data_IF_609709609917
#
_entry.id   IF_609709609917
#
_cell.length_a   1.000
_cell.length_b   1.000
_cell.length_c   1.000
_cell.angle_alpha   90.00
_cell.angle_beta   90.00
_cell.angle_gamma   90.00
#
_symmetry.space_group_name_H-M   'P 1'
#
loop_
_entity.id
_entity.type
_entity.pdbx_description
1 polymer ?
#
# COMPACT_ATOMS: atom_id res chain seq x y z
N UNK A 1 18.63 -9.15 0.57
CA UNK A 1 18.04 -10.01 1.90
C UNK A 1 17.45 -9.12 2.21
N UNK A 2 17.30 -8.27 2.38
CA UNK A 2 16.49 -6.50 3.21
C UNK A 2 14.96 -6.50 2.68
N UNK A 3 14.66 -6.76 1.11
CA UNK A 3 13.39 -6.76 0.97
C UNK A 3 12.65 -7.32 1.11
N UNK A 4 13.14 -9.03 0.76
CA UNK A 4 12.74 -10.31 1.12
C UNK A 4 11.95 -10.16 2.05
N UNK A 5 13.13 -9.62 3.42
CA UNK A 5 12.31 -9.76 4.95
C UNK A 5 11.58 -8.57 5.26
N UNK A 6 11.30 -7.56 4.41
CA UNK A 6 10.38 -6.62 4.44
C UNK A 6 9.19 -6.78 3.98
N UNK A 7 9.12 -7.82 2.89
CA UNK A 7 7.85 -8.19 2.30
C UNK A 7 6.85 -9.78 3.10
N UNK A 8 7.97 -10.21 3.79
CA UNK A 8 8.22 -11.33 4.97
C UNK A 8 7.08 -11.15 6.32
N UNK A 9 7.93 -9.41 6.68
CA UNK A 9 7.53 -9.12 7.88
C UNK A 9 6.11 -7.88 8.10
N UNK A 10 6.09 -7.71 6.70
CA UNK A 10 4.76 -7.24 6.19
C UNK A 10 3.43 -8.34 6.05
N UNK A 11 3.98 -9.44 5.07
CA UNK A 11 2.80 -10.44 5.17
C UNK A 11 2.72 -10.67 7.10
N UNK A 12 3.58 -10.82 7.43
CA UNK A 12 3.66 -11.26 9.23
C UNK A 12 2.55 -10.43 9.73
N UNK A 13 2.64 -9.31 9.84
CA UNK A 13 2.01 -8.37 10.57
C UNK A 13 0.50 -8.24 9.76
N UNK A 14 -0.05 -8.59 8.67
CA UNK A 14 -0.58 -8.66 8.10
C UNK A 14 -1.52 -9.88 8.69
N UNK A 15 -0.83 -11.76 9.24
CA UNK A 15 -1.74 -12.01 9.51
C UNK A 15 -2.06 -12.63 10.79
N UNK A 16 -0.90 -11.71 11.52
CA UNK A 16 -0.69 -11.82 12.89
C UNK A 16 -2.01 -10.84 13.42
N UNK A 17 -3.01 -9.82 13.17
CA UNK A 17 -3.72 -8.96 13.45
C UNK A 17 -3.47 -8.46 15.03
N UNK A 18 -2.32 -8.61 15.25
CA UNK A 18 -1.69 -7.78 16.46
C UNK A 18 -1.29 -6.55 16.27
N UNK A 19 -2.47 -5.67 16.43
CA UNK A 19 -2.31 -4.24 16.35
C UNK A 19 -1.85 -3.59 17.32
N UNK A 20 -0.73 -3.57 18.05
CA UNK A 20 0.17 -2.83 19.25
C UNK A 20 0.79 -1.70 18.40
N UNK A 21 0.73 -0.74 18.54
CA UNK A 21 2.23 -0.09 18.95
C UNK A 21 2.18 1.45 17.99
N UNK A 22 1.73 2.43 18.15
CA UNK A 22 2.19 3.75 18.25
C UNK A 22 1.81 5.04 18.53
N UNK A 23 0.80 5.45 18.96
CA UNK A 23 0.70 6.54 19.88
C UNK A 23 -0.82 6.23 20.55
N UNK A 24 -0.48 6.40 22.27
CA UNK A 24 -1.54 6.84 23.13
C UNK A 24 -3.27 6.51 22.83
N UNK A 25 -3.44 5.48 23.82
CA UNK A 25 -4.58 5.43 25.02
C UNK A 25 -5.75 5.11 24.30
N UNK A 26 -6.31 3.90 25.51
CA UNK A 26 -7.43 2.92 24.89
C UNK A 26 -7.81 2.70 23.55
N UNK A 27 -8.74 2.07 23.32
CA UNK A 27 -10.01 1.41 21.72
C UNK A 27 -10.00 2.64 21.50
N UNK A 28 -9.51 3.51 20.24
CA UNK A 28 -9.93 4.17 19.99
C UNK A 28 -11.63 3.91 19.49
N UNK A 29 -12.38 4.80 19.95
CA UNK A 29 -14.07 4.63 19.90
C UNK A 29 -14.01 5.27 18.47
N UNK A 30 -13.97 3.68 17.61
CA UNK A 30 -14.20 3.71 15.97
C UNK A 30 -14.97 4.36 15.73
N UNK A 31 -15.09 5.58 15.24
CA UNK A 31 -16.18 5.67 14.10
C UNK A 31 -16.85 5.05 13.45
N UNK A 32 -18.23 4.40 13.32
CA UNK A 32 -18.81 3.51 12.56
C UNK A 32 -18.25 3.45 11.21
N UNK A 33 -18.03 4.95 11.09
CA UNK A 33 -17.25 5.35 9.04
C UNK A 33 -15.95 4.32 9.06
N UNK A 34 -15.13 4.57 10.09
CA UNK A 34 -13.54 4.09 10.14
C UNK A 34 -13.88 2.39 10.34
N UNK A 35 -14.78 1.92 11.37
CA UNK A 35 -14.84 0.52 11.05
C UNK A 35 -15.34 -0.14 9.77
N UNK A 36 -16.59 0.54 9.31
CA UNK A 36 -17.05 -0.04 7.64
C UNK A 36 -16.00 0.23 6.94
N UNK A 37 -15.14 1.19 6.78
CA UNK A 37 -13.72 1.26 6.26
C UNK A 37 -12.71 0.14 5.88
N UNK A 38 -12.08 0.14 7.16
CA UNK A 38 -11.38 -1.32 7.25
C UNK A 38 -11.69 -2.75 7.33
N UNK A 39 -13.04 -3.30 7.06
CA UNK A 39 -13.72 -3.94 6.54
C UNK A 39 -14.12 -4.03 5.16
N UNK A 40 -14.12 -2.94 4.47
CA UNK A 40 -14.29 -2.97 2.58
C UNK A 40 -12.76 -3.05 2.79
N UNK A 41 -11.83 -1.55 3.14
CA UNK A 41 -10.44 -2.01 3.00
C UNK A 41 -9.79 -3.78 2.75
N UNK A 42 -9.54 -3.87 3.80
CA UNK A 42 -9.53 -5.60 4.12
C UNK A 42 -9.57 -6.74 3.09
N UNK A 43 -11.53 -6.59 2.32
CA UNK A 43 -11.91 -7.02 1.37
C UNK A 43 -11.11 -6.49 0.05
N UNK A 44 -10.74 -4.99 -0.09
CA UNK A 44 -10.40 -4.52 -1.01
C UNK A 44 -9.18 -5.46 -1.49
N UNK A 45 -8.31 -5.56 0.03
CA UNK A 45 -6.61 -6.18 -0.32
C UNK A 45 -6.64 -7.98 -0.69
N UNK A 46 -7.62 -8.05 -0.78
CA UNK A 46 -7.79 -9.65 -1.11
C UNK A 46 -7.87 -9.32 -2.70
N UNK A 47 -8.81 -8.55 -3.02
CA UNK A 47 -9.29 -8.87 -4.51
C UNK A 47 -7.61 -8.45 -5.05
N UNK A 48 -7.62 -7.40 -4.49
CA UNK A 48 -5.72 -6.59 -5.17
C UNK A 48 -4.92 -7.85 -5.02
N UNK A 49 -4.49 -8.83 -4.08
CA UNK A 49 -3.60 -10.07 -4.41
C UNK A 49 -4.35 -11.04 -5.41
N UNK A 50 -5.54 -11.11 -5.28
CA UNK A 50 -6.09 -12.05 -6.75
C UNK A 50 -5.81 -11.30 -8.28
N UNK A 51 -6.15 -9.88 -7.98
CA UNK A 51 -6.30 -9.50 -9.86
C UNK A 51 -4.26 -8.71 -10.32
N UNK A 52 -3.62 -9.03 -8.85
CA UNK A 52 -2.38 -8.28 -9.27
C UNK A 52 -1.46 -10.49 -9.72
N UNK A 53 -2.16 -11.09 -9.04
CA UNK A 53 -1.51 -12.69 -9.74
C UNK A 53 -2.49 -12.51 -10.94
N UNK A 54 -3.41 -12.21 -11.11
CA UNK A 54 -3.95 -12.39 -13.04
C UNK A 54 -2.95 -12.11 -13.93
N UNK A 55 -2.94 -10.48 -13.49
CA UNK A 55 -1.95 -9.69 -14.05
C UNK A 55 -0.73 -10.07 -14.55
N UNK A 56 -0.10 -10.88 -13.43
CA UNK A 56 1.38 -11.40 -13.54
C UNK A 56 0.75 -12.75 -14.40
N UNK A 57 0.11 -13.52 -14.42
CA UNK A 57 -0.47 -14.78 -15.29
C UNK A 57 -0.33 -14.44 -16.38
N UNK A 58 -1.03 -13.79 -16.88
CA UNK A 58 -1.39 -12.72 -18.27
C UNK A 58 -0.23 -12.35 -18.59
N UNK A 59 0.30 -11.67 -18.00
CA UNK A 59 1.98 -11.55 -18.81
C UNK A 59 2.79 -12.56 -19.21
N UNK A 60 2.72 -13.03 -18.32
CA UNK A 60 3.46 -14.53 -18.87
C UNK A 60 2.94 -15.74 -19.85
N UNK A 61 1.49 -15.55 -20.08
CA UNK A 61 1.15 -16.50 -20.68
C UNK A 61 1.00 -15.79 -21.92
N UNK A 62 1.92 -14.44 -22.50
CA UNK A 62 1.73 -13.83 -23.64
C UNK A 62 0.14 -13.51 -24.45
N UNK A 63 -0.85 -13.64 -23.33
CA UNK A 63 -1.92 -13.11 -23.92
C UNK A 63 -2.46 -12.00 -25.20
N UNK A 64 -3.20 -12.20 -25.91
CA UNK A 64 -3.74 -11.16 -26.91
C UNK A 64 -3.52 -9.67 -26.42
N UNK A 65 -3.40 -8.72 -27.45
CA UNK A 65 -3.58 -7.34 -26.65
C UNK A 65 -4.72 -7.28 -26.49
N UNK A 66 -6.00 -7.53 -26.46
CA UNK A 66 -7.04 -7.21 -26.58
C UNK A 66 -7.34 -7.91 -24.73
N UNK A 67 -7.46 -8.92 -24.80
CA UNK A 67 -7.55 -10.25 -23.57
C UNK A 67 -6.20 -9.17 -22.20
N UNK A 68 -5.13 -8.89 -22.91
CA UNK A 68 -4.43 -8.30 -22.04
C UNK A 68 -5.15 -6.75 -21.20
N UNK A 69 -5.50 -6.14 -22.39
CA UNK A 69 -6.33 -5.09 -22.62
C UNK A 69 -7.35 -5.14 -21.20
N UNK A 70 -8.21 -5.97 -21.29
CA UNK A 70 -9.17 -6.43 -20.53
C UNK A 70 -8.83 -6.24 -18.98
N UNK A 71 -7.79 -7.31 -19.03
CA UNK A 71 -7.08 -7.34 -17.74
C UNK A 71 -7.04 -6.24 -16.92
N UNK A 72 -5.75 -5.26 -17.67
CA UNK A 72 -5.89 -3.98 -16.92
C UNK A 72 -6.83 -3.12 -16.62
N UNK A 73 -7.93 -3.18 -17.87
CA UNK A 73 -8.66 -2.14 -17.44
C UNK A 73 -9.72 -2.52 -15.88
N UNK A 74 -10.14 -4.24 -16.07
CA UNK A 74 -10.13 -4.20 -14.58
C UNK A 74 -9.80 -4.03 -13.14
N UNK A 75 -7.62 -4.17 -13.37
CA UNK A 75 -7.33 -3.49 -12.17
C UNK A 75 -7.37 -2.21 -12.10
N UNK A 76 -7.56 -1.27 -13.22
CA UNK A 76 -7.31 0.20 -13.01
C UNK A 76 -8.70 0.10 -12.35
N UNK A 77 -10.04 -0.12 -12.72
CA UNK A 77 -11.31 -0.15 -11.85
C UNK A 77 -11.32 -0.45 -10.57
N UNK A 78 -10.73 -1.24 -10.05
CA UNK A 78 -10.14 -2.08 -8.91
C UNK A 78 -9.40 -1.13 -8.22
N UNK A 79 -8.22 -0.66 -8.74
CA UNK A 79 -7.53 0.99 -8.21
C UNK A 79 -8.26 1.77 -7.94
N UNK A 80 -9.05 2.11 -8.71
CA UNK A 80 -10.23 3.42 -8.73
C UNK A 80 -11.20 3.13 -7.43
N UNK A 81 -11.54 1.78 -6.83
CA UNK A 81 -12.45 2.06 -5.84
C UNK A 81 -11.57 2.25 -4.37
N UNK A 82 -10.18 2.03 -4.36
CA UNK A 82 -9.47 2.25 -3.02
C UNK A 82 -10.11 3.89 -2.64
N UNK A 83 -9.54 4.27 -3.90
CA UNK A 83 -9.80 6.44 -3.84
C UNK A 83 -11.68 6.16 -3.30
N UNK A 84 -12.38 5.76 -4.27
CA UNK A 84 -13.85 6.21 -3.71
C UNK A 84 -14.04 5.31 -2.23
N UNK A 85 -13.58 4.50 -1.79
CA UNK A 85 -13.37 4.05 -0.29
C UNK A 85 -12.81 4.90 0.63
N UNK A 86 -11.97 5.48 0.25
CA UNK A 86 -11.25 6.77 1.31
C UNK A 86 -11.47 7.78 1.14
N UNK A 87 -12.30 8.44 -0.27
CA UNK A 87 -13.23 9.48 -0.15
C UNK A 87 -14.78 9.21 0.59
N UNK A 88 -15.02 8.01 0.81
CA UNK A 88 -16.22 8.33 1.77
C UNK A 88 -16.22 8.11 3.28
N UNK A 89 -14.89 7.35 3.22
CA UNK A 89 -14.40 7.28 4.70
C UNK A 89 -13.69 8.86 5.65
N UNK A 90 -13.21 9.97 4.53
CA UNK A 90 -12.94 11.01 4.73
C UNK A 90 -13.73 12.05 4.98
N UNK A 91 -14.58 11.74 4.13
CA UNK A 91 -16.13 12.54 4.86
C UNK A 91 -16.67 11.95 5.94
N UNK A 92 -16.59 11.06 6.42
CA UNK A 92 -17.26 10.61 7.77
C UNK A 92 -15.70 10.45 9.10
N UNK A 93 -14.51 10.25 8.75
CA UNK A 93 -13.82 10.50 9.67
C UNK A 93 -12.01 10.97 8.85
N UNK A 94 -12.02 11.82 8.60
CA UNK A 94 -10.37 11.67 8.23
C UNK A 94 -9.09 11.73 9.15
N UNK A 95 -9.61 11.54 10.10
CA UNK A 95 -8.67 10.71 11.48
C UNK A 95 -8.40 9.63 11.31
N UNK A 96 -9.29 8.66 11.24
CA UNK A 96 -8.97 7.29 10.99
C UNK A 96 -8.59 7.31 9.44
N UNK A 97 -8.46 7.63 8.60
CA UNK A 97 -7.43 7.07 7.60
C UNK A 97 -6.21 8.19 7.52
N UNK A 98 -5.86 8.51 8.42
CA UNK A 98 -4.39 9.06 8.96
C UNK A 98 -3.53 8.25 9.73
N UNK A 99 -4.10 8.01 10.99
CA UNK A 99 -3.95 7.17 11.85
C UNK A 99 -4.58 6.18 12.28
N UNK A 100 -5.80 5.68 11.26
CA UNK A 100 -6.38 4.40 11.77
C UNK A 100 -5.83 3.18 11.43
N UNK A 101 -5.91 1.80 11.66
CA UNK A 101 -5.81 0.45 12.10
C UNK A 101 -5.46 -0.37 10.65
N UNK A 102 -6.45 0.09 9.94
CA UNK A 102 -5.90 -0.54 8.34
C UNK A 102 -4.34 -0.15 7.45
N UNK A 103 -3.91 0.35 7.60
CA UNK A 103 -2.40 0.09 7.50
C UNK A 103 -1.41 -0.14 8.42
N UNK A 104 -0.62 -0.99 8.28
CA UNK A 104 0.91 -1.42 8.66
C UNK A 104 1.72 -0.04 9.41
N UNK A 105 2.49 -0.22 10.49
CA UNK A 105 3.07 0.67 10.55
C UNK A 105 4.61 1.04 9.68
N UNK A 106 4.73 0.00 8.83
CA UNK A 106 5.61 -0.15 7.79
C UNK A 106 5.04 0.75 6.51
N UNK A 107 3.67 0.49 6.22
CA UNK A 107 3.02 1.12 5.01
C UNK A 107 2.58 2.68 5.46
N UNK A 108 2.42 3.26 7.06
CA UNK A 108 2.32 4.15 7.14
C UNK A 108 3.70 5.51 6.82
N UNK A 109 4.64 4.69 6.93
CA UNK A 109 6.02 5.28 6.86
C UNK A 109 5.98 6.28 5.13
N UNK A 110 5.23 5.29 4.51
CA UNK A 110 5.43 5.59 3.05
C UNK A 110 4.20 5.66 2.45
N UNK A 111 2.92 6.34 3.33
CA UNK A 111 1.43 7.10 2.86
C UNK A 111 1.62 8.26 3.49
N UNK A 112 1.02 8.95 2.20
CA UNK A 112 0.72 10.51 2.61
C UNK A 112 -0.86 10.63 2.63
N UNK A 113 -1.39 11.79 1.89
CA UNK A 113 -2.64 12.35 1.96
C UNK A 113 -3.23 11.33 0.54
N UNK A 114 -2.74 11.46 -0.42
CA UNK A 114 -2.72 11.15 -1.78
C UNK A 114 -2.16 9.25 -2.26
N UNK A 115 -1.81 8.75 -1.13
CA UNK A 115 -0.71 7.16 -1.50
C UNK A 115 0.41 7.04 -0.99
N UNK A 116 0.84 6.95 -2.17
CA UNK A 116 2.25 6.48 -1.84
C UNK A 116 3.41 7.73 -2.13
N UNK A 117 4.08 7.88 -1.14
CA UNK A 117 5.46 8.67 -0.99
C UNK A 117 6.67 8.09 -1.76
N UNK A 118 6.97 8.25 -2.68
CA UNK A 118 8.14 7.67 -3.75
C UNK A 118 9.68 8.43 -2.51
N UNK A 119 9.50 9.40 -2.09
CA UNK A 119 10.72 10.00 -1.49
C UNK A 119 11.29 9.17 -0.33
N UNK A 120 10.37 8.30 0.61
CA UNK A 120 10.64 7.44 1.62
C UNK A 120 11.12 5.89 1.30
N UNK A 121 10.59 5.70 0.00
CA UNK A 121 11.40 4.44 -0.51
C UNK A 121 12.96 4.85 -1.03
N UNK A 122 12.71 5.26 -1.34
CA UNK A 122 13.92 6.10 -2.20
C UNK A 122 14.86 6.29 -1.19
N UNK A 123 14.74 6.75 0.67
CA UNK A 123 15.52 7.09 1.56
C UNK A 123 16.16 5.14 1.72
N UNK A 124 14.87 4.59 2.21
CA UNK A 124 15.39 3.00 2.45
C UNK A 124 16.15 2.66 1.48
N UNK A 125 15.49 2.26 0.33
CA UNK A 125 16.72 1.74 -0.69
C UNK A 125 17.57 2.29 -0.91
N UNK A 126 18.35 3.82 -0.96
CA UNK A 126 19.87 4.13 -1.01
C UNK A 126 20.55 3.09 -0.44
N UNK A 127 20.19 2.73 1.08
CA UNK A 127 21.26 2.51 2.13
C UNK A 127 21.46 1.04 1.29
N UNK A 128 21.16 0.00 0.72
CA UNK A 128 20.75 -1.00 -0.20
C UNK A 128 21.79 -0.93 -1.92
N UNK A 129 22.29 0.08 -1.89
CA UNK A 129 22.27 -0.04 -3.62
C UNK A 129 23.73 0.23 -3.73
N UNK A 130 24.72 0.36 -3.05
CA UNK A 130 25.97 0.51 -2.62
C UNK A 130 26.77 -0.71 -3.56
N UNK A 131 27.97 -0.49 -4.14
CA UNK A 131 28.40 0.85 -4.71
C UNK A 131 27.47 1.81 -5.39
N UNK A 132 27.50 3.30 -5.31
CA UNK A 132 26.73 4.10 -5.85
C UNK A 132 27.93 4.97 -6.37
N UNK A 133 27.84 5.78 -7.40
CA UNK A 133 28.76 6.32 -7.77
C UNK A 133 27.93 8.25 -7.63
N UNK A 134 29.07 9.01 -7.22
CA UNK A 134 28.70 10.53 -6.56
C UNK A 134 27.72 10.54 -7.80
N UNK A 135 27.89 10.95 -8.96
CA UNK A 135 26.43 11.19 -9.96
C UNK A 135 25.17 10.67 -9.92
N UNK A 136 25.57 9.16 -9.65
CA UNK A 136 24.40 8.39 -9.54
C UNK A 136 23.66 8.95 -7.78
N UNK A 137 24.36 8.95 -7.25
CA UNK A 137 23.89 9.52 -5.82
C UNK A 137 22.90 10.88 -6.14
N UNK A 138 23.86 11.91 -6.58
CA UNK A 138 23.31 13.05 -6.56
C UNK A 138 22.29 13.06 -7.11
N UNK A 139 21.52 12.14 -8.45
CA UNK A 139 20.82 11.89 -9.08
C UNK A 139 19.57 11.61 -8.30
N UNK A 140 19.76 10.24 -7.30
CA UNK A 140 18.72 9.62 -6.18
C UNK A 140 18.36 11.12 -4.97
N UNK A 141 19.48 12.11 -4.43
CA UNK A 141 19.09 12.92 -3.88
C UNK A 141 18.14 14.24 -4.27
N UNK A 142 18.18 14.11 -5.93
CA UNK A 142 17.41 15.23 -7.12
C UNK A 142 16.12 14.50 -6.26
N UNK A 143 15.64 13.50 -6.13
CA UNK A 143 14.33 13.13 -6.57
C UNK A 143 13.61 12.85 -4.87
N UNK A 144 13.82 12.99 -3.89
CA UNK A 144 13.86 13.48 -2.51
C UNK A 144 12.80 14.67 -2.20
#
# INVERSE_FOLDING_TARGET
MKLAQLELDLQRARSQGVFFGGAAGAPANISSGGARFDMEYGRWVEDDQRLMAQLRAALHSHLSEGELGVIVDGYMNHYDEIFRLKGVAAKSDVFHLLTGVWTSPAERCFLWIAGFRPSELIKMLIAQLEPLTEQQLMGIYSLQ
#
